data_IF_470688656507
#
_entry.id   IF_470688656507
#
_cell.length_a   1.000
_cell.length_b   1.000
_cell.length_c   1.000
_cell.angle_alpha   90.00
_cell.angle_beta   90.00
_cell.angle_gamma   90.00
#
_symmetry.space_group_name_H-M   'P 1'
#
loop_
_entity.id
_entity.type
_entity.pdbx_description
1 polymer ?
#
# COMPACT_ATOMS: atom_id res chain seq x y z
N UNK A 1 13.91 -5.98 18.69
CA UNK A 1 12.32 -5.86 17.44
C UNK A 1 11.41 -6.99 18.17
N UNK A 2 10.22 -6.31 17.80
CA UNK A 2 9.02 -7.02 17.79
C UNK A 2 9.03 -7.99 16.25
N UNK A 3 9.03 -9.05 16.14
CA UNK A 3 8.69 -9.86 15.03
C UNK A 3 7.25 -9.99 14.42
N UNK A 4 6.67 -9.80 13.63
CA UNK A 4 5.58 -10.06 12.98
C UNK A 4 4.72 -11.38 13.00
N UNK A 5 3.99 -12.18 13.21
CA UNK A 5 3.21 -13.28 12.87
C UNK A 5 2.90 -12.72 11.25
N UNK A 6 3.03 -14.25 11.00
CA UNK A 6 2.32 -14.37 9.41
C UNK A 6 0.97 -15.13 9.68
N UNK A 7 0.08 -14.48 9.04
CA UNK A 7 -1.37 -14.72 8.86
C UNK A 7 -1.73 -15.21 7.60
N UNK A 8 -3.18 -16.35 7.16
CA UNK A 8 -3.72 -15.88 6.25
C UNK A 8 -5.19 -16.36 6.35
N UNK A 9 -5.80 -15.85 5.72
CA UNK A 9 -7.33 -16.13 4.99
C UNK A 9 -7.40 -16.64 3.71
N UNK A 10 -8.71 -17.10 3.20
CA UNK A 10 -9.34 -17.28 2.03
C UNK A 10 -9.87 -16.56 1.50
N UNK A 11 -9.63 -15.76 0.04
CA UNK A 11 -10.60 -14.26 -0.32
C UNK A 11 -11.35 -15.49 -1.52
N UNK A 12 -12.61 -15.15 -1.54
CA UNK A 12 -13.18 -15.66 -3.12
C UNK A 12 -13.02 -15.13 -4.33
N UNK A 13 -12.26 -16.09 -5.50
CA UNK A 13 -12.66 -15.25 -6.93
C UNK A 13 -13.39 -16.15 -7.91
N UNK A 14 -13.32 -15.86 -8.96
CA UNK A 14 -13.91 -16.72 -9.86
C UNK A 14 -12.97 -17.72 -10.26
N UNK A 15 -12.38 -18.22 -9.80
CA UNK A 15 -11.56 -19.71 -9.92
C UNK A 15 -11.97 -20.46 -8.51
N UNK A 16 -12.38 -20.62 -7.69
CA UNK A 16 -12.69 -20.99 -6.15
C UNK A 16 -12.09 -20.02 -5.02
N UNK A 17 -11.40 -19.14 -4.82
CA UNK A 17 -10.39 -18.43 -4.21
C UNK A 17 -9.07 -18.70 -4.28
N UNK A 18 -8.22 -17.85 -3.87
CA UNK A 18 -7.01 -17.42 -3.34
C UNK A 18 -6.45 -17.15 -1.29
N UNK A 19 -5.13 -17.70 -1.41
CA UNK A 19 -5.14 -17.21 0.06
C UNK A 19 -4.53 -16.07 0.05
N UNK A 20 -4.78 -15.09 1.07
CA UNK A 20 -4.00 -13.53 0.98
C UNK A 20 -3.27 -14.17 2.28
N UNK A 21 -2.14 -13.42 2.18
CA UNK A 21 -1.14 -13.36 3.23
C UNK A 21 -1.82 -11.83 3.95
N UNK A 22 -1.15 -11.98 5.46
CA UNK A 22 -1.46 -10.68 6.29
C UNK A 22 0.01 -10.93 7.46
N UNK A 23 0.48 -10.09 7.57
CA UNK A 23 1.48 -9.69 8.96
C UNK A 23 0.78 -9.21 10.00
N UNK A 24 1.43 -9.51 10.89
CA UNK A 24 0.57 -8.73 12.09
C UNK A 24 1.37 -8.70 13.10
N UNK A 25 1.32 -7.26 13.77
CA UNK A 25 1.95 -6.92 14.91
C UNK A 25 0.84 -6.19 15.99
N UNK A 26 1.87 -6.07 17.77
CA UNK A 26 0.74 -5.90 18.47
C UNK A 26 0.22 -6.99 19.11
N UNK A 27 -0.75 -6.06 19.74
CA UNK A 27 -1.77 -7.35 20.73
C UNK A 27 -3.11 -7.85 19.50
N UNK A 28 -2.58 -9.70 19.28
CA UNK A 28 -3.68 -10.18 18.59
C UNK A 28 -5.17 -9.77 19.07
N UNK A 29 -5.72 -9.71 20.05
CA UNK A 29 -6.87 -9.79 21.28
C UNK A 29 -7.44 -8.35 21.19
N UNK A 30 -6.68 -7.32 20.27
CA UNK A 30 -7.19 -6.08 20.58
C UNK A 30 -7.73 -5.95 19.38
N UNK A 31 -8.91 -4.98 19.39
CA UNK A 31 -10.13 -4.85 18.56
C UNK A 31 -10.02 -3.48 17.74
N UNK A 32 -8.75 -2.87 18.37
CA UNK A 32 -8.39 -1.21 17.38
C UNK A 32 -7.21 -1.80 16.51
N UNK A 33 -7.66 -1.77 15.58
CA UNK A 33 -7.20 -2.14 14.25
C UNK A 33 -6.49 -1.21 13.14
N UNK A 34 -5.40 -0.95 13.04
CA UNK A 34 -4.56 -0.06 11.83
C UNK A 34 -4.29 -1.40 10.81
N UNK A 35 -4.64 -0.89 9.33
CA UNK A 35 -4.83 -1.92 8.46
C UNK A 35 -3.69 -1.02 7.71
N UNK A 36 -2.17 -1.52 7.32
CA UNK A 36 -1.30 -0.91 6.21
C UNK A 36 -1.28 -1.41 5.08
N UNK A 37 -1.67 -1.03 4.10
CA UNK A 37 -1.80 -1.63 2.44
C UNK A 37 -0.75 -0.59 1.76
N UNK A 38 0.29 -1.55 0.93
CA UNK A 38 1.61 -1.67 0.53
C UNK A 38 0.72 -0.48 -1.14
N UNK A 39 1.90 -0.22 -2.02
CA UNK A 39 1.83 0.00 -3.26
C UNK A 39 1.84 -0.72 -4.55
N UNK A 40 1.92 -0.74 -5.75
CA UNK A 40 1.14 -1.89 -6.81
C UNK A 40 2.20 -3.05 -6.85
N UNK A 41 3.62 -2.70 -6.97
CA UNK A 41 4.89 -3.72 -6.55
C UNK A 41 5.06 -4.54 -5.29
N UNK A 42 5.03 -3.81 -4.20
CA UNK A 42 5.43 -3.86 -2.56
C UNK A 42 4.78 -4.93 -2.11
N UNK A 43 4.89 -4.91 -1.09
CA UNK A 43 4.09 -5.86 0.11
C UNK A 43 3.89 -5.41 1.46
N UNK A 44 3.51 -6.37 2.27
CA UNK A 44 3.17 -5.47 4.04
C UNK A 44 4.13 -5.25 4.64
N UNK A 45 5.82 -5.87 4.37
CA UNK A 45 6.59 -6.06 5.14
C UNK A 45 7.65 -4.26 4.77
N UNK A 46 6.61 -3.36 3.79
CA UNK A 46 6.88 -2.34 3.82
C UNK A 46 7.03 -1.33 5.36
N UNK A 47 5.74 -1.87 5.66
CA UNK A 47 5.65 -1.12 6.88
C UNK A 47 6.23 -1.66 8.14
N UNK A 48 7.29 -2.83 7.93
CA UNK A 48 7.72 -2.86 9.59
C UNK A 48 8.09 -1.91 10.01
N UNK A 49 8.99 -0.84 9.70
CA UNK A 49 9.45 -0.14 10.75
C UNK A 49 8.42 1.16 11.08
N UNK A 50 7.23 1.46 10.76
CA UNK A 50 6.12 2.19 10.98
C UNK A 50 4.99 1.25 11.80
N UNK A 51 5.07 -0.30 11.83
CA UNK A 51 4.05 -1.24 12.45
C UNK A 51 4.55 -1.22 13.98
N UNK A 52 6.24 -1.54 14.01
CA UNK A 52 6.90 -1.57 15.47
C UNK A 52 6.38 -0.45 15.82
N UNK A 53 6.82 1.27 15.52
CA UNK A 53 6.30 2.15 16.28
C UNK A 53 5.18 2.06 16.55
N UNK A 54 4.41 2.23 16.10
CA UNK A 54 2.73 2.11 16.45
C UNK A 54 2.41 1.33 17.49
N UNK A 55 3.26 0.26 17.80
CA UNK A 55 2.85 -0.27 19.04
C UNK A 55 4.08 -0.51 19.90
N UNK A 56 5.12 0.64 19.75
CA UNK A 56 5.76 1.09 20.76
C UNK A 56 5.45 2.18 21.65
N UNK A 57 4.51 3.09 20.70
CA UNK A 57 4.01 4.92 21.04
C UNK A 57 2.74 4.53 21.48
N UNK A 58 1.57 3.67 21.21
CA UNK A 58 0.41 3.15 21.53
C UNK A 58 0.00 3.05 23.19
N UNK A 59 -0.38 3.87 23.91
CA UNK A 59 -0.71 4.00 25.40
C UNK A 59 -1.87 2.57 25.61
N UNK A 60 -2.23 2.45 24.77
CA UNK A 60 -3.53 1.41 24.85
C UNK A 60 -3.06 0.02 23.99
N UNK A 61 -3.30 -1.18 23.93
CA UNK A 61 -3.48 -2.27 23.05
C UNK A 61 -3.76 -2.11 21.86
N UNK A 62 -3.28 -1.98 21.04
CA UNK A 62 -3.12 -2.38 19.16
C UNK A 62 -2.95 -3.40 18.19
N UNK A 63 -3.63 -3.28 17.06
CA UNK A 63 -3.05 -4.54 16.29
C UNK A 63 -3.23 -3.76 14.94
N UNK A 64 -1.98 -3.86 14.35
CA UNK A 64 -1.49 -3.70 12.89
C UNK A 64 -1.35 -4.62 12.44
N UNK A 65 -2.05 -4.67 11.26
CA UNK A 65 -2.35 -5.56 9.90
C UNK A 65 -2.02 -5.21 8.76
N UNK A 66 -0.92 -5.91 7.74
CA UNK A 66 0.02 -5.29 6.39
C UNK A 66 0.07 -6.70 5.68
N UNK A 67 -1.63 -6.57 4.57
CA UNK A 67 -1.89 -7.71 4.36
C UNK A 67 -0.65 -7.61 2.81
N UNK A 68 -0.78 -8.80 2.37
CA UNK A 68 0.34 -8.96 1.21
C UNK A 68 -0.98 -8.77 -0.04
N UNK A 69 -1.23 -8.11 -0.69
CA UNK A 69 -2.31 -7.96 -1.88
C UNK A 69 -2.10 -9.09 -2.36
N UNK A 70 -2.98 -9.70 -3.23
CA UNK A 70 -2.93 -10.91 -4.07
C UNK A 70 -1.69 -11.17 -5.12
N UNK A 71 -1.01 -12.10 -5.66
CA UNK A 71 0.20 -11.53 -6.63
C UNK A 71 1.56 -10.88 -5.86
N UNK A 72 1.20 -10.69 -4.62
CA UNK A 72 2.48 -9.75 -3.82
C UNK A 72 2.85 -10.51 -2.60
N UNK A 73 4.19 -10.44 -2.17
CA UNK A 73 4.32 -10.86 -0.90
C UNK A 73 4.41 -12.48 -0.82
N UNK A 74 3.72 -12.85 0.30
CA UNK A 74 3.58 -14.36 0.39
C UNK A 74 1.86 -14.59 0.26
N UNK A 75 1.14 -14.03 -0.82
CA UNK A 75 -0.01 -14.49 -1.06
C UNK A 75 -0.03 -15.00 -2.76
N UNK A 76 -1.13 -16.24 -2.58
CA UNK A 76 -1.34 -16.79 -3.69
C UNK A 76 -1.12 -15.73 -5.20
N UNK A 77 -0.88 -16.26 -6.37
CA UNK A 77 -0.82 -16.02 -7.35
C UNK A 77 -1.86 -16.02 -8.05
N UNK A 78 -2.86 -15.07 -8.96
CA UNK A 78 -4.11 -15.30 -9.33
C UNK A 78 -4.44 -16.33 -10.53
N UNK A 79 -5.01 -17.66 -10.23
CA UNK A 79 -5.22 -18.36 -11.77
C UNK A 79 -5.48 -17.45 -12.49
N UNK A 80 -6.57 -16.59 -12.59
CA UNK A 80 -7.18 -15.20 -13.77
C UNK A 80 -6.50 -14.32 -13.47
N UNK A 81 -5.29 -14.13 -14.27
CA UNK A 81 -4.32 -12.76 -14.19
C UNK A 81 -5.26 -11.43 -14.35
N UNK A 82 -6.65 -11.68 -15.40
CA UNK A 82 -8.08 -10.44 -15.06
C UNK A 82 -8.08 -10.14 -14.34
N UNK A 83 -8.21 -10.66 -13.16
CA UNK A 83 -8.63 -10.33 -11.36
C UNK A 83 -7.51 -9.15 -10.43
N UNK A 84 -6.64 -9.23 -11.16
CA UNK A 84 -5.39 -8.27 -11.08
C UNK A 84 -5.75 -6.49 -11.01
N UNK A 85 -7.41 -6.59 -10.26
CA UNK A 85 -7.94 -5.53 -10.69
C UNK A 85 -7.98 -4.44 -8.96
N UNK A 86 -8.29 -3.59 -9.04
CA UNK A 86 -8.66 -2.66 -7.92
C UNK A 86 -10.40 -2.73 -7.25
N UNK A 87 -11.33 -3.05 -8.06
CA UNK A 87 -12.24 -3.58 -7.27
C UNK A 87 -12.18 -5.15 -6.90
N UNK A 88 -11.50 -6.19 -6.84
CA UNK A 88 -10.80 -7.21 -6.28
C UNK A 88 -10.19 -7.10 -5.31
N UNK A 89 -9.36 -6.43 -4.91
CA UNK A 89 -8.67 -6.09 -4.08
C UNK A 89 -9.41 -5.00 -3.06
N UNK A 90 -10.32 -4.54 -3.74
CA UNK A 90 -10.96 -3.81 -2.31
C UNK A 90 -12.18 -4.87 -1.92
N UNK A 91 -12.34 -6.06 -2.53
CA UNK A 91 -13.42 -7.48 -2.00
C UNK A 91 -12.75 -8.07 -0.85
N UNK A 92 -10.91 -8.10 -1.28
CA UNK A 92 -10.55 -9.09 -0.26
C UNK A 92 -9.97 -8.19 1.05
N UNK A 93 -9.47 -6.72 0.53
CA UNK A 93 -9.57 -5.77 1.77
C UNK A 93 -11.42 -6.07 2.87
N UNK A 94 -12.20 -6.08 1.91
CA UNK A 94 -13.26 -5.97 2.89
C UNK A 94 -13.58 -7.64 3.69
N UNK A 95 -13.01 -8.77 2.66
CA UNK A 95 -12.94 -10.36 3.38
C UNK A 95 -11.85 -9.89 4.74
N UNK A 96 -10.67 -9.46 4.78
CA UNK A 96 -9.99 -9.44 6.16
C UNK A 96 -10.62 -8.69 7.02
N UNK A 97 -11.42 -7.28 6.69
CA UNK A 97 -12.04 -6.67 7.31
C UNK A 97 -12.93 -7.22 8.44
N UNK A 98 -13.98 -7.86 7.79
CA UNK A 98 -14.83 -8.99 8.08
C UNK A 98 -14.14 -10.22 8.90
N UNK A 99 -12.99 -10.74 8.50
CA UNK A 99 -12.02 -11.86 9.78
C UNK A 99 -11.54 -11.16 10.58
N UNK A 100 -10.84 -9.79 10.71
CA UNK A 100 -10.51 -8.86 12.00
C UNK A 100 -11.75 -8.42 13.12
N UNK A 101 -12.49 -8.40 12.70
CA UNK A 101 -13.46 -8.01 13.51
C UNK A 101 -13.13 -6.63 14.17
N UNK A 102 -12.90 -5.42 13.85
CA UNK A 102 -12.41 -4.45 14.46
C UNK A 102 -13.64 -3.81 15.15
N UNK A 103 -13.45 -2.77 16.69
CA UNK A 103 -14.65 -1.94 16.90
C UNK A 103 -13.99 -0.56 16.53
N UNK A 104 -12.49 -0.44 16.19
CA UNK A 104 -11.82 0.67 16.08
C UNK A 104 -10.74 0.36 14.48
N UNK A 105 -11.21 1.37 13.95
CA UNK A 105 -10.21 0.65 12.57
C UNK A 105 -9.56 1.88 11.82
N UNK A 106 -8.36 2.39 11.86
CA UNK A 106 -7.89 3.06 10.98
C UNK A 106 -6.96 2.56 9.54
N UNK A 107 -6.27 3.19 8.60
CA UNK A 107 -5.88 2.72 7.53
C UNK A 107 -5.03 3.66 6.91
N UNK A 108 -3.74 3.27 6.43
CA UNK A 108 -2.76 3.64 6.07
C UNK A 108 -2.30 2.88 4.66
N UNK A 109 -2.82 3.84 3.67
CA UNK A 109 -2.20 3.25 2.25
C UNK A 109 -1.34 4.10 1.58
N UNK A 110 -0.33 3.50 0.78
CA UNK A 110 0.54 3.50 -0.10
C UNK A 110 0.38 3.14 -1.12
N UNK A 111 -0.11 4.55 -2.12
CA UNK A 111 -0.47 4.43 -3.75
C UNK A 111 -1.54 3.70 -3.87
N UNK A 112 -1.49 3.00 -4.32
CA UNK A 112 -2.73 1.60 -4.93
C UNK A 112 -3.43 1.41 -3.51
N UNK A 113 -3.01 1.08 -2.20
CA UNK A 113 -3.30 0.86 -1.17
C UNK A 113 -4.20 2.04 -0.31
N UNK A 114 -3.55 3.15 -0.92
CA UNK A 114 -4.64 4.33 -0.79
C UNK A 114 -5.63 4.34 -1.36
N UNK A 115 -5.31 4.25 -2.86
CA UNK A 115 -6.56 4.00 -3.43
C UNK A 115 -7.46 3.08 -3.24
N UNK A 116 -7.25 2.19 -2.39
CA UNK A 116 -8.31 1.22 -1.88
C UNK A 116 -8.58 1.73 -0.66
N UNK A 117 -7.91 2.82 0.30
CA UNK A 117 -8.04 3.57 1.24
C UNK A 117 -9.50 4.43 0.67
N UNK A 118 -9.08 5.07 -0.33
CA UNK A 118 -10.26 6.21 -1.23
C UNK A 118 -11.97 5.57 -1.05
N UNK A 119 -11.19 3.92 -2.15
CA UNK A 119 -13.00 3.41 -2.14
C UNK A 119 -13.68 2.94 -0.91
N UNK A 120 -13.25 2.65 0.36
CA UNK A 120 -13.51 1.54 1.07
C UNK A 120 -13.81 2.57 2.17
N UNK A 121 -13.77 4.54 1.81
CA UNK A 121 -14.01 5.11 2.81
C UNK A 121 -15.04 5.92 2.55
N UNK A 122 -15.13 6.61 0.89
CA UNK A 122 -15.94 6.90 0.44
C UNK A 122 -16.87 6.48 -0.69
N UNK A 123 -17.11 4.90 -0.90
CA UNK A 123 -17.91 4.73 -1.13
C UNK A 123 -19.59 4.29 -0.43
N UNK A 124 -20.77 4.71 -0.56
CA UNK A 124 -21.46 4.60 0.23
C UNK A 124 -21.81 2.89 -0.04
N UNK A 125 -22.52 2.77 1.21
CA UNK A 125 -23.26 1.25 1.33
C UNK A 125 -22.11 -0.35 1.39
N UNK A 126 -20.51 0.13 1.22
CA UNK A 126 -19.81 -1.14 1.06
C UNK A 126 -20.60 -1.52 3.12
N UNK A 127 -20.26 -2.80 2.36
CA UNK A 127 -20.48 -3.99 3.66
C UNK A 127 -19.17 -3.48 5.14
N UNK A 128 -18.43 -2.86 5.20
CA UNK A 128 -17.41 -2.60 6.60
C UNK A 128 -18.10 -2.42 7.91
N UNK A 129 -17.29 -3.69 8.22
CA UNK A 129 -17.81 -3.94 10.12
C UNK A 129 -17.61 -2.93 10.83
N UNK A 130 -16.63 -1.95 10.82
CA UNK A 130 -16.76 -0.46 11.27
C UNK A 130 -16.44 0.77 10.25
N UNK A 131 -16.62 1.80 10.56
CA UNK A 131 -16.35 2.96 9.79
C UNK A 131 -14.71 3.09 9.80
N UNK A 132 -13.77 3.30 8.63
CA UNK A 132 -13.06 3.76 8.60
C UNK A 132 -12.39 5.11 9.97
N UNK A 133 -12.04 5.21 10.86
CA UNK A 133 -11.67 6.65 11.68
C UNK A 133 -10.68 7.43 11.45
N UNK A 134 -9.53 6.62 10.87
CA UNK A 134 -8.66 7.42 10.03
C UNK A 134 -7.79 7.05 9.34
N UNK A 135 -7.87 8.34 8.05
CA UNK A 135 -7.31 7.64 7.15
C UNK A 135 -5.90 8.30 6.51
N UNK A 136 -4.66 7.66 6.19
CA UNK A 136 -3.75 8.11 5.95
C UNK A 136 -3.53 7.96 4.38
N UNK A 137 -3.49 8.54 3.23
CA UNK A 137 -3.38 8.34 1.90
C UNK A 137 -1.56 9.16 1.83
N UNK A 138 -0.85 7.80 1.21
CA UNK A 138 0.69 8.13 1.13
C UNK A 138 0.87 8.28 -0.16
N UNK A 139 1.07 9.49 -0.68
CA UNK A 139 1.14 10.27 -2.25
C UNK A 139 0.30 9.45 -3.12
N UNK A 140 -0.67 9.61 -2.76
CA UNK A 140 -2.02 9.41 -3.84
C UNK A 140 -2.98 10.42 -3.61
N UNK A 141 -3.88 10.75 -4.84
CA UNK A 141 -5.30 11.48 -4.75
C UNK A 141 -6.09 10.77 -5.63
N UNK A 142 -7.53 11.44 -6.17
CA UNK A 142 -7.91 10.96 -7.23
C UNK A 142 -7.44 11.25 -8.69
N UNK A 143 -6.66 12.21 -8.70
CA UNK A 143 -6.01 12.37 -9.95
C UNK A 143 -4.91 11.67 -9.61
N UNK A 144 -4.11 11.14 -10.88
CA UNK A 144 -2.90 10.16 -11.15
C UNK A 144 -2.59 10.64 -12.43
N UNK A 145 -0.98 11.29 -12.22
CA UNK A 145 -0.69 11.65 -13.75
C UNK A 145 -0.14 10.31 -14.71
N UNK A 146 -0.64 10.74 -15.67
CA UNK A 146 -0.45 9.59 -16.82
C UNK A 146 1.10 9.61 -17.24
N UNK A 147 1.84 10.82 -16.90
CA UNK A 147 3.39 10.32 -17.10
C UNK A 147 3.74 8.99 -16.14
N UNK A 148 3.64 9.25 -15.44
CA UNK A 148 3.75 8.47 -13.63
C UNK A 148 3.07 7.16 -13.88
N UNK A 149 1.90 7.08 -14.72
CA UNK A 149 1.57 5.58 -14.86
C UNK A 149 2.22 4.86 -16.25
N UNK A 150 2.89 5.57 -17.22
CA UNK A 150 3.49 4.95 -18.23
C UNK A 150 4.64 4.89 -17.50
N UNK A 151 5.43 5.79 -16.74
CA UNK A 151 6.83 5.04 -15.99
C UNK A 151 6.66 3.91 -15.23
N UNK A 152 5.72 4.27 -14.70
CA UNK A 152 5.44 2.38 -13.88
C UNK A 152 5.21 1.30 -14.29
N UNK A 153 4.18 1.53 -15.77
CA UNK A 153 4.34 0.61 -16.77
C UNK A 153 5.27 0.10 -17.54
N UNK A 154 6.63 0.99 -17.21
CA UNK A 154 7.61 0.60 -17.98
C UNK A 154 8.71 -0.64 -17.36
N UNK A 155 8.41 -0.49 -15.84
CA UNK A 155 9.16 -1.97 -15.54
C UNK A 155 8.58 -2.88 -14.84
N UNK A 156 7.17 -2.48 -14.79
CA UNK A 156 6.05 -3.51 -14.22
C UNK A 156 5.79 -4.52 -14.74
N UNK A 157 5.86 -6.24 -14.62
CA UNK A 157 6.14 -7.16 -14.77
C UNK A 157 7.36 -7.52 -15.24
N UNK A 158 8.72 -6.54 -14.91
CA UNK A 158 10.25 -7.43 -14.59
C UNK A 158 10.34 -7.75 -13.74
N UNK A 159 10.68 -9.06 -13.01
CA UNK A 159 10.99 -9.58 -11.97
C UNK A 159 12.40 -10.11 -11.69
N UNK A 160 13.07 -9.98 -13.09
CA UNK A 160 14.64 -10.03 -12.71
C UNK A 160 15.13 -11.58 -12.53
N UNK A 161 16.90 -11.72 -12.52
CA UNK A 161 17.31 -12.33 -11.98
C UNK A 161 18.42 -11.84 -11.10
N UNK A 162 18.50 -12.29 -9.66
CA UNK A 162 19.89 -11.45 -9.15
C UNK A 162 20.52 -13.00 -8.71
N UNK A 163 21.84 -12.77 -8.46
CA UNK A 163 22.72 -13.89 -7.42
C UNK A 163 23.02 -13.40 -6.35
N UNK A 164 22.53 -12.39 -5.64
CA UNK A 164 22.70 -12.21 -4.72
C UNK A 164 21.46 -10.56 -3.81
N UNK A 165 21.16 -10.71 -2.48
CA UNK A 165 20.60 -9.69 -2.21
C UNK A 165 20.55 -8.31 -2.20
N UNK A 166 21.98 -7.93 -2.40
CA UNK A 166 22.47 -6.57 -2.91
C UNK A 166 22.30 -6.32 -4.18
N UNK A 167 22.46 -7.36 -5.22
CA UNK A 167 22.09 -7.42 -6.59
C UNK A 167 20.61 -7.01 -6.77
N UNK A 168 19.97 -7.57 -5.99
CA UNK A 168 18.44 -7.19 -6.48
C UNK A 168 18.33 -5.77 -5.76
N UNK A 169 18.74 -5.47 -4.67
CA UNK A 169 18.59 -4.26 -3.83
C UNK A 169 19.09 -2.88 -5.02
N UNK A 170 20.41 -3.08 -5.38
CA UNK A 170 20.71 -2.42 -6.29
C UNK A 170 19.65 -1.67 -7.59
N UNK A 171 19.13 -2.93 -7.87
CA UNK A 171 18.15 -3.15 -9.39
C UNK A 171 16.71 -2.33 -8.82
N UNK A 172 16.61 -3.24 -7.76
CA UNK A 172 15.17 -2.05 -7.24
C UNK A 172 15.41 -0.44 -6.85
N UNK A 173 16.62 -0.26 -6.46
CA UNK A 173 16.97 1.30 -6.17
C UNK A 173 17.24 2.25 -7.75
N UNK A 174 17.30 1.14 -8.86
CA UNK A 174 17.29 2.07 -10.27
C UNK A 174 16.04 2.59 -10.50
N UNK A 175 14.80 1.82 -10.42
CA UNK A 175 13.00 1.98 -10.37
C UNK A 175 12.94 2.81 -8.85
N UNK A 176 13.58 2.81 -7.99
CA UNK A 176 13.03 3.11 -7.06
C UNK A 176 13.65 4.61 -6.14
N UNK A 177 14.57 5.22 -7.06
CA UNK A 177 15.51 6.18 -6.19
C UNK A 177 14.75 7.48 -6.06
N UNK A 178 13.11 7.65 -6.31
CA UNK A 178 12.38 8.90 -5.90
C UNK A 178 11.55 8.36 -4.49
N UNK A 179 12.27 7.31 -3.97
CA UNK A 179 11.20 6.95 -2.99
C UNK A 179 12.19 8.18 -1.82
N UNK A 180 13.13 8.70 -2.25
CA UNK A 180 14.19 9.64 -1.39
C UNK A 180 15.16 8.60 -0.60
N UNK A 181 15.82 9.70 0.29
CA UNK A 181 17.50 9.19 1.18
C UNK A 181 16.97 8.27 2.05
N UNK A 182 17.66 6.90 1.58
CA UNK A 182 18.31 5.78 2.90
C UNK A 182 19.40 5.28 2.83
N UNK A 183 19.52 4.98 4.02
CA UNK A 183 21.11 4.02 4.70
C UNK A 183 20.90 2.96 3.68
N UNK A 184 22.09 2.52 3.57
CA UNK A 184 22.27 0.94 2.94
C UNK A 184 21.40 0.00 3.49
N UNK A 185 21.86 0.25 4.74
CA UNK A 185 20.73 -0.46 6.14
C UNK A 185 19.34 -1.14 5.70
N UNK A 186 18.90 0.56 5.64
CA UNK A 186 17.33 0.54 5.98
C UNK A 186 16.73 0.16 4.45
N UNK A 187 17.52 0.36 3.30
CA UNK A 187 17.04 0.11 1.87
C UNK A 187 17.50 -1.41 1.58
N UNK A 188 18.61 -2.11 2.19
CA UNK A 188 18.57 -3.66 2.04
C UNK A 188 17.45 -4.61 2.96
N UNK A 189 17.16 -3.55 4.16
CA UNK A 189 15.93 -4.08 4.82
C UNK A 189 14.89 -4.11 3.96
N UNK A 190 13.84 -2.71 3.64
CA UNK A 190 12.96 -2.68 2.44
C UNK A 190 13.21 -4.00 1.21
N UNK A 191 14.40 -4.24 1.27
CA UNK A 191 14.74 -4.87 -0.74
C UNK A 191 14.53 -6.80 -0.31
N UNK A 192 14.82 -6.76 1.10
CA UNK A 192 15.16 -8.50 1.60
C UNK A 192 13.75 -9.50 1.43
N UNK A 193 11.93 -8.52 1.64
CA UNK A 193 11.25 -9.56 1.77
C UNK A 193 10.47 -9.25 0.43
N UNK A 194 11.39 -8.16 -0.74
CA UNK A 194 10.79 -8.24 -2.36
C UNK A 194 11.20 -9.56 -3.05
N UNK A 195 12.19 -10.16 -2.40
CA UNK A 195 12.64 -11.34 -3.38
C UNK A 195 12.54 -12.98 -2.77
N UNK A 196 12.56 -13.55 -3.53
CA UNK A 196 12.53 -15.03 -2.96
C UNK A 196 13.48 -15.99 -4.15
N UNK A 197 14.15 -17.23 -3.73
CA UNK A 197 14.49 -17.98 -4.19
C UNK A 197 13.59 -18.27 -5.79
N UNK A 198 14.40 -18.22 -6.95
CA UNK A 198 14.33 -18.82 -7.96
C UNK A 198 14.47 -20.25 -8.22
N UNK A 199 13.33 -21.35 -8.29
CA UNK A 199 12.98 -22.71 -8.20
C UNK A 199 13.79 -23.36 -9.88
N UNK A 200 13.84 -22.60 -10.67
CA UNK A 200 14.50 -22.75 -12.20
C UNK A 200 15.78 -22.27 -12.20
N UNK A 201 16.67 -21.44 -11.34
CA UNK A 201 17.62 -21.40 -11.21
C UNK A 201 18.31 -21.23 -10.01
N UNK A 202 18.43 -22.86 -9.14
CA UNK A 202 19.11 -22.40 -7.77
C UNK A 202 20.31 -21.73 -7.88
N UNK A 203 19.85 -21.21 -6.19
CA UNK A 203 21.16 -19.84 -6.26
C UNK A 203 21.27 -18.73 -6.81
N UNK A 204 19.66 -18.56 -7.21
CA UNK A 204 19.26 -17.22 -7.84
C UNK A 204 18.05 -16.76 -7.15
N UNK A 205 18.26 -15.48 -7.13
CA UNK A 205 16.75 -14.52 -6.64
C UNK A 205 16.01 -14.35 -7.36
N UNK A 206 14.74 -14.07 -7.16
CA UNK A 206 13.36 -13.29 -8.20
C UNK A 206 13.00 -12.25 -7.23
N UNK A 207 12.16 -11.07 -8.10
CA UNK A 207 11.30 -10.43 -7.17
C UNK A 207 10.08 -11.27 -6.99
N UNK A 208 9.30 -10.93 -5.82
CA UNK A 208 8.45 -12.04 -4.99
C UNK A 208 7.15 -11.18 -5.34
N UNK A 209 6.76 -11.20 -6.46
CA UNK A 209 5.55 -10.27 -7.24
C UNK A 209 4.85 -11.22 -8.67
N UNK A 210 3.74 -11.47 -8.82
CA UNK A 210 3.37 -11.91 -10.14
C UNK A 210 3.54 -11.11 -11.46
N UNK A 211 4.60 -11.14 -12.35
CA UNK A 211 4.58 -10.32 -13.30
C UNK A 211 2.90 -10.40 -13.97
N UNK A 212 2.10 -11.15 -13.96
CA UNK A 212 0.93 -11.41 -14.65
C UNK A 212 0.01 -9.47 -14.10
N UNK A 213 0.52 -9.15 -13.01
CA UNK A 213 0.04 -7.90 -12.90
C UNK A 213 0.19 -6.69 -13.94
N UNK A 214 1.04 -6.73 -14.74
CA UNK A 214 1.06 -5.74 -15.50
C UNK A 214 -0.17 -6.45 -16.88
N UNK A 215 -0.56 -7.62 -17.04
CA UNK A 215 -1.93 -7.74 -17.96
C UNK A 215 -2.81 -6.66 -17.85
N UNK A 216 -3.78 -6.21 -16.83
CA UNK A 216 -4.64 -5.64 -16.76
C UNK A 216 -4.24 -3.67 -16.42
N UNK A 217 -2.55 -3.79 -16.04
CA UNK A 217 -2.40 -2.39 -16.53
C UNK A 217 -1.93 -1.84 -18.09
N UNK A 218 -1.89 -2.96 -18.25
CA UNK A 218 -1.32 -2.18 -20.09
C UNK A 218 -2.14 -2.03 -20.99
N UNK A 219 -3.77 -1.92 -20.64
CA UNK A 219 -5.01 -1.83 -20.85
C UNK A 219 -5.10 -0.47 -20.60
N UNK A 220 -4.89 0.20 -19.16
CA UNK A 220 -4.67 1.05 -18.75
C UNK A 220 -4.85 2.73 -20.21
N UNK A 221 -5.59 3.15 -20.03
CA UNK A 221 -5.29 4.46 -21.26
C UNK A 221 -5.61 5.64 -20.76
N UNK A 222 -5.24 7.07 -21.19
CA UNK A 222 -5.30 8.60 -20.71
C UNK A 222 -7.14 8.76 -20.58
N UNK A 223 -7.23 8.16 -21.55
CA UNK A 223 -9.15 7.97 -21.88
C UNK A 223 -9.34 7.55 -20.09
N UNK A 224 -9.29 5.99 -19.81
CA UNK A 224 -9.96 5.70 -18.61
C UNK A 224 -9.28 6.06 -17.35
N UNK A 225 -8.03 6.81 -17.10
CA UNK A 225 -7.74 7.94 -16.27
C UNK A 225 -8.71 8.76 -15.89
N UNK A 226 -8.88 9.14 -16.75
CA UNK A 226 -9.72 10.95 -16.81
C UNK A 226 -11.06 10.47 -16.36
N UNK A 227 -11.70 9.46 -16.97
CA UNK A 227 -13.24 9.09 -16.69
C UNK A 227 -12.90 8.30 -14.84
N UNK A 228 -11.71 8.02 -14.36
CA UNK A 228 -11.41 7.32 -13.20
C UNK A 228 -11.60 7.99 -12.07
N UNK A 229 -10.88 9.58 -12.76
CA UNK A 229 -10.76 10.45 -11.77
C UNK A 229 -11.55 11.01 -10.95
N UNK A 230 -13.03 11.28 -11.90
CA UNK A 230 -14.26 12.18 -11.60
C UNK A 230 -14.76 10.86 -10.51
N UNK A 231 -15.04 9.61 -10.83
CA UNK A 231 -15.15 8.62 -9.60
C UNK A 231 -14.17 8.81 -8.80
N UNK A 232 -13.06 9.08 -8.59
CA UNK A 232 -12.23 9.04 -7.57
C UNK A 232 -12.72 10.35 -6.65
N UNK A 233 -12.97 11.57 -7.36
CA UNK A 233 -13.46 12.57 -6.31
C UNK A 233 -14.51 12.67 -6.03
N UNK A 234 -15.43 11.78 -6.18
CA UNK A 234 -17.01 11.45 -5.73
C UNK A 234 -16.27 10.81 -4.45
N UNK A 235 -15.62 9.91 -4.85
CA UNK A 235 -15.47 9.10 -3.65
C UNK A 235 -14.54 9.89 -2.54
N UNK A 236 -13.59 10.68 -3.23
CA UNK A 236 -12.70 11.57 -1.87
C UNK A 236 -14.40 12.37 -1.29
N UNK A 237 -15.33 12.93 -1.70
CA UNK A 237 -15.82 14.21 -1.31
C UNK A 237 -16.93 13.33 -0.13
N UNK A 238 -17.22 12.06 -0.15
CA UNK A 238 -17.83 11.31 0.22
C UNK A 238 -16.77 11.08 1.89
N UNK A 239 -15.76 10.91 2.03
CA UNK A 239 -14.97 10.48 2.99
C UNK A 239 -15.19 10.96 3.99
N UNK A 240 -15.70 10.34 5.19
CA UNK A 240 -16.06 11.23 6.88
C UNK A 240 -14.84 11.07 7.53
N UNK A 241 -13.69 9.97 7.13
CA UNK A 241 -12.66 9.97 8.09
C UNK A 241 -11.97 10.81 8.10
N UNK A 242 -11.58 11.21 8.93
CA UNK A 242 -10.46 12.30 9.94
C UNK A 242 -9.12 11.79 8.71
N UNK A 243 -8.63 12.50 7.77
CA UNK A 243 -7.90 12.47 6.73
C UNK A 243 -6.73 12.86 7.19
N UNK A 244 -5.23 12.34 6.67
CA UNK A 244 -3.92 12.82 6.49
C UNK A 244 -3.14 12.26 4.84
N UNK A 245 -3.24 13.14 4.44
CA UNK A 245 -2.59 13.32 3.04
C UNK A 245 -0.75 13.50 2.98
N UNK A 246 0.12 12.87 3.11
CA UNK A 246 1.66 12.76 2.95
C UNK A 246 1.58 12.98 0.95
N UNK A 247 2.73 13.65 0.83
CA UNK A 247 3.10 13.87 -0.61
C UNK A 247 4.76 13.96 -0.35
N UNK A 248 5.31 13.38 -1.20
CA UNK A 248 6.86 13.76 -1.52
C UNK A 248 6.88 14.75 -2.39
N UNK A 249 7.26 15.65 -1.97
CA UNK A 249 7.79 17.13 -2.38
C UNK A 249 8.12 17.11 -3.84
N UNK A 250 9.00 16.08 -4.58
CA UNK A 250 9.27 15.90 -6.14
C UNK A 250 8.04 14.75 -6.65
N UNK A 251 6.95 14.39 -5.71
CA UNK A 251 6.20 13.10 -6.10
C UNK A 251 5.72 14.00 -7.66
N UNK A 252 5.97 12.70 -9.26
CA UNK A 252 5.49 13.23 -10.33
C UNK A 252 3.67 12.41 -10.43
N UNK A 253 3.36 11.20 -9.64
CA UNK A 253 1.88 10.77 -9.37
C UNK A 253 1.13 11.81 -8.95
N UNK A 254 1.27 12.61 -7.69
CA UNK A 254 0.56 13.57 -7.03
C UNK A 254 0.92 14.80 -6.89
N UNK A 255 0.37 15.83 -7.21
CA UNK A 255 0.84 17.23 -8.09
C UNK A 255 0.65 17.64 -6.63
N UNK A 256 1.24 19.02 -6.36
CA UNK A 256 1.07 20.06 -5.32
C UNK A 256 -0.26 20.59 -5.69
N UNK A 257 -0.86 20.55 -7.16
CA UNK A 257 -2.11 21.01 -7.25
C UNK A 257 -3.67 20.34 -6.54
N UNK A 258 -3.19 19.01 -6.73
CA UNK A 258 -4.02 17.95 -6.66
C UNK A 258 -4.64 18.37 -5.11
N UNK A 259 -3.07 17.88 -4.44
CA UNK A 259 -2.68 18.19 -3.12
C UNK A 259 -3.58 18.69 -2.02
N UNK A 260 -3.58 19.77 -2.28
CA UNK A 260 -3.83 21.41 -2.44
C UNK A 260 -5.38 21.22 -2.93
N UNK A 261 -5.88 20.67 -3.66
CA UNK A 261 -7.57 20.90 -3.98
C UNK A 261 -7.96 19.68 -2.57
N UNK A 262 -7.55 18.65 -2.40
CA UNK A 262 -7.48 17.44 -1.50
C UNK A 262 -8.11 18.32 0.01
N UNK A 263 -7.27 19.40 0.13
CA UNK A 263 -7.27 19.85 1.28
C UNK A 263 -8.60 20.84 1.43
N UNK A 264 -8.93 21.16 0.79
CA UNK A 264 -10.78 22.10 0.05
C UNK A 264 -11.60 21.18 0.64
N UNK A 265 -11.40 19.96 0.15
CA UNK A 265 -12.71 19.17 -0.43
C UNK A 265 -12.88 17.94 0.66
N UNK A 266 -14.15 17.22 0.31
CA UNK A 266 -14.12 15.70 1.00
C UNK A 266 -13.58 16.50 2.42
N UNK A 267 -12.87 15.40 3.01
CA UNK A 267 -12.69 15.16 4.13
C UNK A 267 -11.31 16.13 5.00
N UNK A 268 -11.34 17.23 4.16
CA UNK A 268 -10.49 18.44 3.91
C UNK A 268 -9.23 17.90 4.53
N UNK A 269 -8.43 16.75 4.33
CA UNK A 269 -7.41 15.76 4.56
C UNK A 269 -6.46 17.32 4.88
N UNK A 270 -5.51 17.17 6.39
CA UNK A 270 -4.58 17.98 6.68
C UNK A 270 -3.30 17.22 5.77
N UNK A 271 -2.76 17.89 4.86
CA UNK A 271 -1.50 17.89 4.12
C UNK A 271 -0.15 18.09 4.91
N UNK A 272 0.44 17.05 4.74
CA UNK A 272 2.11 17.02 4.96
C UNK A 272 2.94 16.59 4.03
N UNK A 273 4.43 17.31 3.44
CA UNK A 273 5.08 17.51 2.28
C UNK A 273 6.27 17.05 2.78
N UNK A 274 7.28 15.88 2.54
CA UNK A 274 8.48 15.91 2.92
C UNK A 274 9.58 16.03 1.42
N UNK A 275 10.38 16.80 2.02
CA UNK A 275 11.14 17.78 0.87
C UNK A 275 12.04 16.14 0.24
N UNK A 276 13.01 15.95 -0.49
CA UNK A 276 13.73 14.87 -1.26
C UNK A 276 13.37 13.64 -1.84
N UNK A 277 11.91 13.64 -1.85
CA UNK A 277 11.54 12.57 -1.85
C UNK A 277 10.43 12.52 -3.50
N UNK A 278 9.65 11.45 -3.51
CA UNK A 278 9.37 12.16 -4.89
C UNK A 278 8.18 10.74 -4.87
N UNK A 279 7.80 9.68 -5.36
CA UNK A 279 6.79 8.80 -5.29
C UNK A 279 7.14 7.25 -4.98
N UNK A 280 7.31 7.17 -3.65
CA UNK A 280 6.29 7.28 -2.48
C UNK A 280 7.00 7.54 -1.19
N UNK A 281 7.06 8.38 -0.24
CA UNK A 281 7.49 8.18 1.09
C UNK A 281 7.84 6.84 1.60
N UNK A 282 8.88 6.23 2.15
CA UNK A 282 8.37 4.57 2.47
C UNK A 282 8.26 4.35 3.98
N UNK A 283 7.48 5.71 4.53
CA UNK A 283 7.57 5.61 5.81
C UNK A 283 8.58 5.13 6.80
N UNK A 284 10.13 4.96 6.78
CA UNK A 284 10.91 4.35 7.35
C UNK A 284 11.51 5.81 8.22
N UNK A 285 11.94 6.72 7.15
CA UNK A 285 12.28 7.69 8.09
C UNK A 285 11.55 8.40 9.10
N UNK A 286 12.54 8.69 10.44
CA UNK A 286 11.80 8.92 11.77
C UNK A 286 10.48 10.05 11.60
N UNK A 287 10.64 11.43 10.55
CA UNK A 287 9.92 12.56 10.63
C UNK A 287 9.02 11.75 10.19
N UNK A 288 9.11 11.15 8.89
CA UNK A 288 7.60 10.29 8.25
C UNK A 288 6.68 9.63 9.47
N UNK A 289 7.70 8.67 9.97
CA UNK A 289 7.06 7.58 11.21
C UNK A 289 6.29 8.08 12.06
N UNK A 290 7.31 9.19 12.10
CA UNK A 290 6.46 10.38 13.73
C UNK A 290 4.96 10.79 13.08
N UNK A 291 5.00 11.50 11.80
CA UNK A 291 4.27 12.10 11.07
C UNK A 291 2.82 11.09 11.40
N UNK A 292 3.28 9.98 10.91
CA UNK A 292 1.58 9.03 11.03
C UNK A 292 1.65 8.48 12.31
N UNK A 293 2.68 7.93 13.05
CA UNK A 293 2.15 7.45 14.67
C UNK A 293 1.72 8.92 15.25
N UNK A 294 1.92 10.31 15.05
CA UNK A 294 0.86 11.05 15.96
C UNK A 294 -0.05 11.14 15.22
N UNK A 295 -0.38 11.37 14.21
CA UNK A 295 -2.08 11.27 13.44
C UNK A 295 -2.89 10.04 14.20
N UNK A 296 -2.17 8.49 14.18
CA UNK A 296 -3.39 7.80 14.16
C UNK A 296 -3.50 7.43 16.02
N UNK A 297 -2.27 7.96 16.60
CA UNK A 297 -2.47 7.72 18.04
C UNK A 297 -2.77 8.73 18.93
N UNK A 298 -2.87 10.25 18.00
CA UNK A 298 -3.56 11.21 18.75
C UNK A 298 -5.01 11.32 19.85
#
# INVERSE_FOLDING_TARGET
MLEPTLNYLTCPDATGGHRMAYWQWGDELSSHVVVCVHGLTRQGRDFDTLAQALCRQATAPIRVICPDVAGRGQSDWLQDPTGYQIPAYAADMLVLLTHLRPTTLDWVGTSMGGVLGLILCGQPDLPLPVPIRRLVLNDVGPVMQWQALQRIGEYLGQTGKFASLQEAADALWATSSSFGPHTPVQWLALSAPMVKPMPECPGYLTLRYDPAIAMPFRSVTPESVEQGEAMLWQLYDNIKATSLLIRGAQSDLLTLETAQAMTQRGPRARLLQFDGVGHAPTLVADDQVQAVTSFLLA
#
